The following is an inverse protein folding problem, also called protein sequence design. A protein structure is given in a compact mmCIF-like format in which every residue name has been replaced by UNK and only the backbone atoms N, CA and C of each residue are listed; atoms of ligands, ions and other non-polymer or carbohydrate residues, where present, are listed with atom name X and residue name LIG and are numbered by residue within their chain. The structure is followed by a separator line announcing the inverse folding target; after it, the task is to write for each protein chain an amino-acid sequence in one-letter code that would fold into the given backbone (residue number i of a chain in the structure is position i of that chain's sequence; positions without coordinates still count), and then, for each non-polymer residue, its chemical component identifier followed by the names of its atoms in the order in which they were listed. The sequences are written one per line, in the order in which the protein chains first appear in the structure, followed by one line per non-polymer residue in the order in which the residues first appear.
data_IF_441239110203
#
_entry.id   IF_441239110203
#
_cell.length_a   1.000
_cell.length_b   1.000
_cell.length_c   1.000
_cell.angle_alpha   90.00
_cell.angle_beta   90.00
_cell.angle_gamma   90.00
#
_symmetry.space_group_name_H-M   'P 1'
#
loop_
_entity.id
_entity.type
_entity.pdbx_description
1 polymer ?
#
# COMPACT_ATOMS: atom_id res chain seq x y z
N UNK A 1 15.72 -25.30 -29.49
CA UNK A 1 16.56 -24.58 -28.36
C UNK A 1 15.87 -23.87 -27.97
N UNK A 2 15.02 -24.04 -27.02
CA UNK A 2 14.65 -22.81 -25.95
C UNK A 2 15.56 -23.08 -24.48
N UNK A 3 16.24 -22.18 -23.93
CA UNK A 3 17.09 -21.99 -22.73
C UNK A 3 16.11 -22.49 -21.70
N UNK A 4 16.11 -23.38 -20.88
CA UNK A 4 15.36 -23.23 -19.94
C UNK A 4 15.59 -21.99 -19.00
N UNK A 5 14.67 -21.54 -18.78
CA UNK A 5 14.96 -20.06 -17.87
C UNK A 5 16.11 -20.70 -16.32
N UNK A 6 17.05 -19.88 -15.73
CA UNK A 6 17.89 -20.53 -15.47
C UNK A 6 17.46 -19.83 -13.64
N UNK A 7 16.93 -21.07 -13.03
CA UNK A 7 15.91 -20.18 -11.30
C UNK A 7 16.70 -19.58 -10.23
N UNK A 8 17.91 -19.00 -10.89
CA UNK A 8 18.81 -17.80 -10.33
C UNK A 8 18.28 -16.27 -10.93
N UNK A 9 18.27 -16.41 -12.13
CA UNK A 9 17.30 -15.09 -12.87
C UNK A 9 15.57 -14.62 -12.11
N UNK A 10 15.16 -16.41 -11.55
CA UNK A 10 13.88 -15.91 -11.25
C UNK A 10 13.86 -15.08 -9.67
N UNK A 11 14.60 -15.57 -8.88
CA UNK A 11 15.21 -15.23 -7.78
C UNK A 11 15.13 -14.00 -7.64
N UNK A 12 16.64 -13.92 -8.78
CA UNK A 12 17.04 -12.43 -9.06
C UNK A 12 16.10 -11.15 -8.99
N UNK A 13 15.19 -11.56 -9.99
CA UNK A 13 14.09 -10.33 -10.62
C UNK A 13 13.08 -10.13 -9.15
N UNK A 14 12.73 -11.47 -8.67
CA UNK A 14 12.15 -11.21 -7.25
C UNK A 14 12.64 -10.33 -6.46
N UNK A 15 13.76 -10.55 -6.30
CA UNK A 15 14.08 -9.40 -4.95
C UNK A 15 14.54 -8.09 -5.38
N UNK A 16 14.46 -7.92 -6.66
CA UNK A 16 14.58 -6.81 -7.13
C UNK A 16 13.05 -6.07 -7.25
N UNK A 17 12.12 -6.61 -7.29
CA UNK A 17 10.79 -6.03 -7.56
C UNK A 17 10.38 -6.05 -5.82
N UNK A 18 10.94 -6.99 -4.93
CA UNK A 18 10.57 -6.52 -3.68
C UNK A 18 11.42 -5.40 -2.79
N UNK A 19 12.68 -5.21 -2.92
CA UNK A 19 13.47 -3.67 -3.04
C UNK A 19 12.67 -2.28 -3.57
N UNK A 20 12.24 -2.56 -4.48
CA UNK A 20 11.93 -1.79 -5.55
C UNK A 20 10.77 -1.05 -5.10
N UNK A 21 9.76 -1.98 -4.59
CA UNK A 21 8.09 -1.97 -3.84
C UNK A 21 8.56 -1.40 -2.48
N UNK A 22 9.44 -1.87 -1.48
CA UNK A 22 9.93 -1.86 -0.18
C UNK A 22 10.05 -0.55 -0.55
N UNK A 23 11.52 0.10 -0.83
CA UNK A 23 11.60 1.55 -1.28
C UNK A 23 10.11 2.55 -1.92
N UNK A 24 9.74 2.22 -2.63
CA UNK A 24 9.07 3.03 -2.81
C UNK A 24 7.42 3.09 -1.58
N UNK A 25 7.26 1.99 -1.00
CA UNK A 25 6.64 2.59 0.49
C UNK A 25 7.77 3.13 1.48
N UNK A 26 8.62 3.10 1.69
CA UNK A 26 9.85 3.93 2.52
C UNK A 26 9.41 5.36 2.13
N UNK A 27 10.03 5.52 0.81
CA UNK A 27 9.34 6.75 0.25
C UNK A 27 8.19 7.50 0.48
N UNK A 28 6.75 6.69 0.18
CA UNK A 28 6.35 7.47 0.42
C UNK A 28 5.57 7.90 1.69
N UNK A 29 6.23 6.72 2.68
CA UNK A 29 5.66 7.04 4.19
C UNK A 29 6.50 8.30 4.73
N UNK A 30 7.76 8.47 4.45
CA UNK A 30 8.53 9.82 4.27
C UNK A 30 7.59 11.01 3.80
N UNK A 31 7.01 11.16 2.34
CA UNK A 31 6.48 11.91 1.46
C UNK A 31 5.30 12.62 2.07
N UNK A 32 4.43 11.52 3.01
CA UNK A 32 3.34 11.65 3.91
C UNK A 32 3.86 13.02 5.09
N UNK A 33 4.78 12.69 5.93
CA UNK A 33 5.40 13.73 6.97
C UNK A 33 5.68 14.63 6.54
N UNK A 34 6.58 14.54 5.36
CA UNK A 34 6.41 16.27 4.48
C UNK A 34 4.92 16.76 3.97
N UNK A 35 4.20 15.81 3.81
CA UNK A 35 2.82 16.50 3.17
C UNK A 35 2.29 17.68 3.82
N UNK A 36 1.78 18.66 3.61
CA UNK A 36 1.41 19.42 4.40
C UNK A 36 -0.44 19.58 4.56
N UNK A 37 -0.21 19.28 3.04
CA UNK A 37 -2.04 19.23 2.67
C UNK A 37 -2.57 18.29 2.31
N UNK A 38 -3.76 18.26 3.28
CA UNK A 38 -4.37 16.74 3.20
C UNK A 38 -4.70 16.02 2.08
N UNK A 39 -5.10 17.04 0.49
CA UNK A 39 -5.42 16.65 -0.75
C UNK A 39 -4.16 15.66 -1.20
N UNK A 40 -2.58 16.57 -1.22
CA UNK A 40 -1.67 15.91 -1.40
C UNK A 40 -1.35 14.44 -0.42
N UNK A 41 -0.98 14.77 0.79
CA UNK A 41 -1.19 13.39 1.68
C UNK A 41 -2.20 12.30 1.53
N UNK A 42 -3.72 12.65 0.92
CA UNK A 42 -4.57 11.66 0.50
C UNK A 42 -3.65 10.66 -1.10
N UNK A 43 -3.58 12.25 -2.02
CA UNK A 43 -2.52 11.26 -3.52
C UNK A 43 -1.46 10.37 -3.10
N UNK A 44 -0.68 11.06 -2.06
CA UNK A 44 0.81 10.11 -1.49
C UNK A 44 0.55 9.04 -1.05
N UNK A 45 -0.42 8.70 -0.33
CA UNK A 45 -0.94 7.61 0.39
C UNK A 45 -1.67 6.66 -0.78
N UNK A 46 -2.27 6.91 -1.41
CA UNK A 46 -3.06 6.09 -2.81
C UNK A 46 -2.26 5.30 -3.69
N UNK A 47 -1.21 6.66 -4.33
CA UNK A 47 -0.10 6.19 -5.29
C UNK A 47 0.82 5.41 -4.71
N UNK A 48 1.43 5.53 -3.42
CA UNK A 48 2.39 5.07 -2.63
C UNK A 48 2.21 3.17 -2.47
N UNK A 49 0.80 3.55 -1.96
CA UNK A 49 -0.08 1.67 -2.13
C UNK A 49 -0.02 0.91 -2.91
N UNK A 50 -0.55 2.23 -4.26
CA UNK A 50 -0.99 1.04 -5.40
C UNK A 50 0.22 0.82 -6.01
N UNK A 51 1.69 1.74 -6.41
CA UNK A 51 2.57 1.64 -6.69
C UNK A 51 3.48 0.40 -5.81
N UNK A 52 4.19 0.71 -4.57
CA UNK A 52 4.55 0.23 -4.16
C UNK A 52 3.98 -1.76 -3.88
N UNK A 53 2.55 -0.97 -3.54
CA UNK A 53 1.92 -2.89 -3.28
C UNK A 53 2.02 -3.37 -4.70
N UNK A 54 1.78 -3.34 -6.13
CA UNK A 54 1.91 -3.83 -7.32
C UNK A 54 3.53 -3.89 -7.59
N UNK A 55 4.74 -3.68 -7.10
CA UNK A 55 5.06 -4.12 -7.28
C UNK A 55 5.97 -5.23 -6.49
N UNK A 56 5.34 -4.82 -4.94
CA UNK A 56 5.62 -6.06 -4.07
C UNK A 56 4.87 -7.21 -4.19
N UNK A 57 4.04 -7.17 -5.14
CA UNK A 57 2.94 -8.06 -5.38
C UNK A 57 3.72 -9.56 -6.66
N UNK A 58 4.31 -8.41 -7.42
CA UNK A 58 5.04 -8.84 -8.83
C UNK A 58 6.25 -9.84 -8.36
N UNK A 59 7.04 -9.24 -7.50
CA UNK A 59 8.21 -10.26 -6.33
C UNK A 59 7.65 -11.65 -6.53
N UNK A 60 5.89 -11.80 -6.54
CA UNK A 60 5.34 -13.40 -6.68
C UNK A 60 5.26 -13.90 -8.10
N UNK A 61 5.80 -13.38 -9.07
CA UNK A 61 5.32 -13.92 -10.24
C UNK A 61 5.78 -15.18 -10.54
N UNK A 62 6.97 -15.86 -9.45
CA UNK A 62 7.32 -16.65 -10.11
C UNK A 62 6.38 -18.22 -9.63
N UNK A 63 5.15 -17.97 -8.60
CA UNK A 63 4.35 -18.50 -8.43
C UNK A 63 2.89 -18.43 -9.08
N UNK A 64 2.93 -17.53 -10.29
CA UNK A 64 1.68 -17.15 -10.90
C UNK A 64 1.45 -16.52 -11.02
N UNK A 65 0.50 -15.46 -11.49
CA UNK A 65 -0.23 -14.46 -11.87
C UNK A 65 -1.53 -14.47 -10.86
N UNK A 66 -1.84 -15.91 -10.58
CA UNK A 66 -3.01 -15.75 -9.55
C UNK A 66 -2.53 -15.00 -8.07
N UNK A 67 -1.22 -15.53 -7.48
CA UNK A 67 -0.67 -14.75 -6.28
C UNK A 67 -0.11 -13.78 -6.40
N UNK A 68 -0.44 -13.20 -7.66
CA UNK A 68 0.42 -11.53 -8.01
C UNK A 68 -0.82 -10.94 -7.62
N UNK A 69 -1.94 -11.06 -8.40
CA UNK A 69 -3.59 -10.74 -8.25
C UNK A 69 -3.75 -10.76 -6.72
N UNK A 70 -3.97 -11.58 -6.18
CA UNK A 70 -4.41 -11.98 -5.06
C UNK A 70 -3.86 -10.82 -3.76
N UNK A 71 -1.92 -11.29 -4.06
CA UNK A 71 -1.65 -10.07 -3.12
C UNK A 71 -1.70 -9.07 -3.43
N UNK A 72 -1.61 -8.45 -4.21
CA UNK A 72 -2.24 -7.07 -4.66
C UNK A 72 -3.73 -6.92 -4.21
N UNK A 73 -4.54 -7.39 -4.45
CA UNK A 73 -5.98 -7.06 -3.54
C UNK A 73 -5.54 -7.25 -2.07
N UNK A 74 -5.43 -8.12 -1.80
CA UNK A 74 -5.16 -7.99 -0.24
C UNK A 74 -4.61 -6.80 0.22
N UNK A 75 -3.66 -6.17 -0.41
CA UNK A 75 -2.88 -4.66 0.12
C UNK A 75 -3.72 -3.66 -0.28
N UNK A 76 -4.36 -3.41 -0.90
CA UNK A 76 -5.54 -2.32 -1.62
C UNK A 76 -6.38 -2.51 -0.45
N UNK A 77 -7.19 -3.53 -0.27
CA UNK A 77 -8.02 -3.77 0.69
C UNK A 77 -7.41 -3.35 2.58
N UNK A 78 -6.23 -3.71 2.89
CA UNK A 78 -5.94 -3.48 3.92
C UNK A 78 -6.16 -2.07 3.96
N UNK A 79 -5.02 -1.30 3.08
CA UNK A 79 -5.00 -0.43 2.34
C UNK A 79 -6.35 0.72 2.59
N UNK A 80 -7.28 0.26 1.80
CA UNK A 80 -8.69 1.03 2.23
C UNK A 80 -9.31 0.76 3.22
N UNK A 81 -9.07 -0.07 3.89
CA UNK A 81 -9.53 -0.89 5.22
C UNK A 81 -9.27 0.79 6.44
N UNK A 82 -7.73 0.39 6.27
CA UNK A 82 -7.33 1.63 7.37
C UNK A 82 -7.40 2.65 6.97
N UNK A 83 -7.36 3.18 5.78
CA UNK A 83 -7.63 4.97 5.35
C UNK A 83 -9.28 5.12 5.78
N UNK A 84 -10.43 3.99 6.16
CA UNK A 84 -11.66 4.10 5.95
C UNK A 84 -11.50 4.32 7.56
N UNK A 85 -10.85 3.38 8.14
CA UNK A 85 -10.91 3.86 10.00
C UNK A 85 -9.90 5.02 10.01
N UNK A 86 -9.21 5.61 9.72
CA UNK A 86 -8.29 6.90 9.68
C UNK A 86 -9.31 7.89 9.45
N UNK A 87 -10.38 8.20 8.12
CA UNK A 87 -11.20 9.16 7.81
C UNK A 87 -12.28 9.59 8.90
N UNK A 88 -12.01 10.13 9.70
CA UNK A 88 -13.13 10.79 10.21
C UNK A 88 -14.59 11.01 9.50
N UNK A 89 -15.23 10.42 8.98
CA UNK A 89 -16.17 10.48 8.01
C UNK A 89 -17.76 10.78 9.04
N UNK A 90 -17.79 10.78 9.91
CA UNK A 90 -19.04 11.40 10.86
C UNK A 90 -19.12 12.58 11.17
N UNK A 91 -19.40 13.37 10.13
CA UNK A 91 -20.12 15.03 9.84
C UNK A 91 -21.27 15.19 10.73
N UNK A 92 -21.90 14.63 11.73
CA UNK A 92 -23.02 14.82 12.02
C UNK A 92 -23.07 16.89 12.51
N UNK A 93 -23.57 17.49 11.87
CA UNK A 93 -23.69 19.12 11.70
C UNK A 93 -23.13 20.05 12.39
N UNK A 94 -21.81 19.99 12.04
CA UNK A 94 -20.46 20.95 12.29
C UNK A 94 -19.89 20.12 13.12
N UNK A 95 -19.78 19.24 13.64
CA UNK A 95 -18.79 17.87 14.51
C UNK A 95 -18.41 17.28 13.74
N UNK A 96 -16.84 17.31 13.77
CA UNK A 96 -16.14 15.56 13.20
C UNK A 96 -16.23 14.96 13.92
N UNK A 97 -16.68 13.83 13.97
CA UNK A 97 -16.39 12.68 15.46
C UNK A 97 -15.55 11.70 14.37
N UNK A 98 -14.86 11.46 15.29
CA UNK A 98 -13.93 10.20 15.39
C UNK A 98 -14.33 8.89 15.92
N UNK A 99 -14.53 7.74 15.12
CA UNK A 99 -14.48 6.65 15.54
C UNK A 99 -13.87 6.74 17.28
N UNK A 100 -13.27 7.02 17.54
CA UNK A 100 -11.98 6.93 18.99
C UNK A 100 -12.70 8.03 19.76
N UNK A 101 -13.67 8.82 19.42
CA UNK A 101 -14.45 9.96 20.22
C UNK A 101 -15.88 9.07 20.90
N UNK A 102 -16.16 8.38 20.04
CA UNK A 102 -17.65 7.38 20.48
C UNK A 102 -17.15 6.34 21.38
N UNK A 103 -15.55 5.86 21.76
CA UNK A 103 -15.18 4.93 22.95
C UNK A 103 -14.67 5.74 23.72
N UNK A 104 -14.22 6.45 24.00
CA UNK A 104 -14.65 7.02 24.99
C UNK A 104 -12.96 7.69 25.58
N UNK A 105 -11.99 7.79 24.83
CA UNK A 105 -11.05 7.65 24.63
C UNK A 105 -10.67 9.54 24.31
N UNK A 106 -11.17 10.18 24.96
CA UNK A 106 -10.02 11.53 24.60
C UNK A 106 -9.15 11.49 25.30
N UNK A 107 -7.83 12.26 24.39
CA UNK A 107 -6.85 12.40 24.94
C UNK A 107 -6.41 14.01 25.63
#
# INVERSE_FOLDING_TARGET
MAGTPNGNQEGGLAAIYLVAGAVVLIVGVVALFVAKDARLERRLYWATAAVGGLLVSLAALHRGWGTVVAAYLAILVVTALYAFLRTDYLKIRSRVYSAWDLIGKSK
#
